data_IF_057222301883
#
_entry.id   IF_057222301883
#
_cell.length_a   1.000
_cell.length_b   1.000
_cell.length_c   1.000
_cell.angle_alpha   90.00
_cell.angle_beta   90.00
_cell.angle_gamma   90.00
#
_symmetry.space_group_name_H-M   'P 1'
#
loop_
_entity.id
_entity.type
_entity.pdbx_description
1 polymer ?
#
# COMPACT_ATOMS: atom_id res chain seq x y z
N UNK A 1 -22.21 25.02 -38.44
CA UNK A 1 -21.32 23.56 -39.04
C UNK A 1 -20.10 23.17 -38.11
N UNK A 2 -21.19 22.18 -37.12
CA UNK A 2 -20.62 22.59 -35.57
C UNK A 2 -19.67 20.79 -35.46
N UNK A 3 -18.52 21.50 -34.99
CA UNK A 3 -16.97 20.07 -34.64
C UNK A 3 -17.46 20.20 -33.07
N UNK A 4 -17.44 19.39 -32.64
CA UNK A 4 -17.45 19.23 -30.84
C UNK A 4 -16.60 17.69 -30.70
N UNK A 5 -15.48 18.68 -30.58
CA UNK A 5 -14.56 17.81 -30.11
C UNK A 5 -15.03 16.69 -29.11
N UNK A 6 -14.57 15.78 -29.52
CA UNK A 6 -14.75 13.98 -28.51
C UNK A 6 -14.17 14.17 -27.46
N UNK A 7 -14.42 14.46 -26.06
CA UNK A 7 -13.28 14.10 -25.14
C UNK A 7 -13.85 12.72 -24.97
N UNK A 8 -12.41 12.19 -24.89
CA UNK A 8 -12.03 11.12 -24.49
C UNK A 8 -12.46 10.24 -22.86
N UNK A 9 -13.77 9.25 -22.87
CA UNK A 9 -14.13 9.06 -21.76
C UNK A 9 -12.33 7.90 -21.07
N UNK A 10 -12.02 8.53 -19.88
CA UNK A 10 -11.32 7.50 -19.29
C UNK A 10 -11.67 5.73 -19.55
N UNK A 11 -11.35 4.60 -18.99
CA UNK A 11 -11.34 3.88 -19.48
C UNK A 11 -12.98 2.94 -18.59
N UNK A 12 -14.06 3.01 -19.25
CA UNK A 12 -15.04 2.22 -18.27
C UNK A 12 -14.75 1.10 -17.35
N UNK A 13 -14.85 1.80 -15.77
CA UNK A 13 -14.36 1.11 -14.85
C UNK A 13 -15.33 -0.22 -14.33
N UNK A 14 -16.77 0.10 -14.84
CA UNK A 14 -17.37 -0.87 -14.53
C UNK A 14 -17.40 -2.66 -14.80
N UNK A 15 -16.67 -2.39 -15.95
CA UNK A 15 -16.03 -4.27 -15.81
C UNK A 15 -14.97 -4.61 -15.34
N UNK A 16 -14.01 -3.91 -15.16
CA UNK A 16 -12.82 -4.53 -14.11
C UNK A 16 -12.90 -5.92 -13.07
N UNK A 17 -12.33 -6.79 -12.90
CA UNK A 17 -12.63 -7.52 -11.59
C UNK A 17 -12.33 -7.09 -10.59
N UNK A 18 -11.99 -7.66 -9.11
CA UNK A 18 -12.05 -6.72 -7.80
C UNK A 18 -10.52 -7.31 -8.06
N UNK A 19 -9.65 -8.02 -7.92
CA UNK A 19 -8.19 -8.10 -8.60
C UNK A 19 -7.52 -6.55 -9.33
N UNK A 20 -8.48 -6.41 -10.68
CA UNK A 20 -8.14 -5.04 -11.30
C UNK A 20 -8.07 -3.78 -10.21
N UNK A 21 -9.13 -3.97 -9.36
CA UNK A 21 -9.55 -2.75 -8.72
C UNK A 21 -8.16 -2.61 -7.38
N UNK A 22 -8.36 -4.10 -6.75
CA UNK A 22 -7.19 -3.84 -6.04
C UNK A 22 -5.86 -3.94 -5.91
N UNK A 23 -5.16 -4.03 -7.23
CA UNK A 23 -4.11 -3.75 -7.70
C UNK A 23 -4.07 -2.66 -8.10
N UNK A 24 -4.91 -1.85 -8.80
CA UNK A 24 -5.04 -0.19 -9.30
C UNK A 24 -5.02 0.85 -7.65
N UNK A 25 -5.69 0.27 -6.71
CA UNK A 25 -5.89 1.13 -5.56
C UNK A 25 -4.05 1.26 -4.84
N UNK A 26 -3.54 -0.57 -4.83
CA UNK A 26 -2.62 -0.87 -4.41
C UNK A 26 -1.18 0.32 -5.22
N UNK A 27 -1.20 0.01 -5.97
CA UNK A 27 -0.68 0.89 -7.47
C UNK A 27 -0.39 2.33 -6.87
N UNK A 28 -1.33 3.10 -7.02
CA UNK A 28 -1.66 4.48 -6.07
C UNK A 28 -1.08 4.62 -5.24
N UNK A 29 -1.58 3.50 -4.16
CA UNK A 29 -0.91 3.79 -2.93
C UNK A 29 0.93 3.88 -2.98
N UNK A 30 1.22 3.02 -3.57
CA UNK A 30 2.92 2.49 -3.64
C UNK A 30 2.93 4.03 -4.12
N UNK A 31 2.83 4.43 -5.41
CA UNK A 31 2.93 5.75 -6.49
C UNK A 31 3.25 6.74 -5.79
N UNK A 32 2.43 6.73 -5.03
CA UNK A 32 2.49 8.10 -3.99
C UNK A 32 3.46 8.58 -3.23
N UNK A 33 4.63 7.17 -3.09
CA UNK A 33 5.94 7.94 -1.90
C UNK A 33 6.88 8.57 -3.24
N UNK A 34 6.19 8.14 -4.36
CA UNK A 34 7.47 8.78 -5.42
C UNK A 34 7.25 10.45 -5.36
N UNK A 35 8.06 11.16 -5.24
CA UNK A 35 8.37 12.56 -5.43
C UNK A 35 8.73 12.77 -7.59
N UNK A 36 8.41 11.73 -8.48
CA UNK A 36 8.15 12.02 -9.60
C UNK A 36 7.84 10.73 -10.08
N UNK A 37 6.27 10.05 -10.67
CA UNK A 37 5.92 9.20 -11.12
C UNK A 37 5.68 8.91 -12.58
N UNK A 38 6.88 8.18 -13.36
CA UNK A 38 7.25 8.29 -14.30
C UNK A 38 6.39 7.11 -15.15
N UNK A 39 4.94 6.63 -15.45
CA UNK A 39 4.56 5.90 -16.32
C UNK A 39 5.42 5.93 -17.65
N UNK A 40 6.52 5.13 -17.64
CA UNK A 40 7.12 4.68 -19.03
C UNK A 40 6.19 4.20 -19.75
N UNK A 41 5.98 4.09 -20.96
CA UNK A 41 5.27 2.71 -21.64
C UNK A 41 5.05 1.55 -21.49
N UNK A 42 6.64 1.46 -20.52
CA UNK A 42 6.70 -0.26 -20.62
C UNK A 42 6.73 -0.62 -18.77
N UNK A 43 6.44 0.51 -17.60
CA UNK A 43 6.78 0.23 -16.38
C UNK A 43 6.31 1.18 -15.45
N UNK A 44 4.97 1.07 -14.94
CA UNK A 44 4.60 1.91 -13.73
C UNK A 44 5.64 1.81 -12.79
N UNK A 45 6.13 3.07 -12.14
CA UNK A 45 7.64 3.17 -10.80
C UNK A 45 7.77 4.33 -10.26
N UNK A 46 7.99 4.30 -9.08
CA UNK A 46 8.26 5.22 -7.94
C UNK A 46 9.47 5.18 -7.25
N UNK A 47 9.69 6.72 -6.99
CA UNK A 47 10.67 7.00 -6.25
C UNK A 47 11.07 8.13 -5.47
N UNK A 48 10.88 7.49 -4.28
CA UNK A 48 11.28 8.87 -3.37
C UNK A 48 12.52 9.09 -2.90
N UNK A 49 13.88 8.54 -3.22
CA UNK A 49 14.58 9.02 -2.62
C UNK A 49 15.47 8.49 -1.59
N UNK A 50 14.52 7.65 -0.89
CA UNK A 50 14.52 7.55 0.49
C UNK A 50 15.65 6.16 0.45
N UNK A 51 16.99 6.22 0.83
CA UNK A 51 18.16 5.17 1.07
C UNK A 51 16.94 3.79 1.73
N UNK A 52 16.22 3.49 1.39
CA UNK A 52 15.39 1.74 1.74
C UNK A 52 14.86 1.24 0.82
N UNK A 53 14.60 0.02 -0.04
CA UNK A 53 14.09 -0.52 -0.84
C UNK A 53 12.69 -0.47 -1.12
N UNK A 54 11.76 -0.17 0.21
CA UNK A 54 10.39 0.07 0.46
C UNK A 54 10.01 1.16 -0.56
N UNK A 55 10.42 1.89 -0.25
CA UNK A 55 10.29 3.18 -0.71
C UNK A 55 10.52 3.45 -2.13
N UNK A 56 10.96 2.68 -3.33
CA UNK A 56 11.28 3.10 -4.15
C UNK A 56 10.85 1.34 -5.10
N UNK A 57 10.14 1.70 -6.24
CA UNK A 57 9.96 0.37 -7.18
C UNK A 57 9.40 0.10 -8.39
N UNK A 58 9.70 -0.74 -8.75
CA UNK A 58 8.61 -0.57 -10.01
C UNK A 58 7.39 -1.30 -9.41
N UNK A 59 5.96 -1.07 -9.67
CA UNK A 59 5.01 -1.73 -9.29
C UNK A 59 3.55 -2.38 -10.63
N UNK A 60 4.47 -2.46 -11.68
CA UNK A 60 4.02 -3.42 -13.38
C UNK A 60 4.69 -2.56 -14.06
N UNK A 61 4.82 -4.07 -14.97
CA UNK A 61 5.06 -4.45 -15.88
C UNK A 61 3.90 -4.31 -16.93
N UNK A 62 4.39 -3.99 -18.32
CA UNK A 62 2.98 -4.11 -19.13
C UNK A 62 3.18 -4.65 -20.40
N UNK A 63 4.30 -5.79 -20.41
CA UNK A 63 4.03 -6.17 -21.34
C UNK A 63 5.25 -7.26 -20.85
N UNK A 64 5.38 -8.73 -20.84
CA UNK A 64 6.38 -9.79 -20.56
C UNK A 64 7.72 -10.06 -21.88
N UNK A 65 6.68 -9.53 -22.67
CA UNK A 65 8.18 -9.39 -24.03
C UNK A 65 9.39 -8.19 -23.47
N UNK A 66 8.97 -7.15 -22.66
CA UNK A 66 9.73 -6.25 -22.52
C UNK A 66 10.29 -6.00 -21.56
N UNK A 67 10.49 -7.47 -20.53
CA UNK A 67 11.08 -7.10 -19.44
C UNK A 67 13.00 -7.08 -19.44
N UNK A 68 13.53 -7.69 -20.52
CA UNK A 68 15.09 -6.86 -20.37
C UNK A 68 14.96 -5.97 -20.63
N UNK A 69 14.23 -4.63 -21.61
CA UNK A 69 14.33 -3.58 -21.51
C UNK A 69 13.53 -2.74 -20.60
N UNK A 70 13.16 -3.63 -19.38
CA UNK A 70 11.95 -2.71 -18.42
C UNK A 70 13.02 -2.94 -17.26
N UNK A 71 14.00 -4.07 -17.05
CA UNK A 71 14.81 -4.17 -16.18
C UNK A 71 15.65 -3.16 -16.10
N UNK A 72 16.49 -2.90 -17.15
CA UNK A 72 17.39 -2.16 -17.74
C UNK A 72 17.00 -0.80 -17.28
N UNK A 73 15.82 -0.52 -17.73
CA UNK A 73 15.42 1.15 -17.79
C UNK A 73 14.86 1.20 -16.28
N UNK A 74 14.61 0.57 -15.12
CA UNK A 74 13.99 0.52 -13.77
C UNK A 74 15.47 0.68 -13.15
N UNK A 75 16.95 0.17 -13.88
CA UNK A 75 18.11 0.09 -13.35
C UNK A 75 18.52 1.27 -13.39
N UNK A 76 18.48 2.44 -14.88
CA UNK A 76 18.71 3.63 -15.27
C UNK A 76 17.83 4.80 -13.90
N UNK A 77 16.32 4.41 -14.07
CA UNK A 77 15.69 5.28 -13.38
C UNK A 77 15.44 5.31 -12.03
N UNK A 78 15.73 4.12 -11.14
CA UNK A 78 16.30 3.83 -9.66
C UNK A 78 17.82 3.71 -9.53
N UNK A 79 18.67 4.34 -10.23
CA UNK A 79 20.20 4.39 -9.61
C UNK A 79 19.88 5.49 -8.50
N UNK A 80 20.89 4.58 -7.85
CA UNK A 80 21.50 5.64 -6.49
C UNK A 80 20.24 5.19 -5.67
N UNK A 81 19.46 4.62 -5.12
CA UNK A 81 18.78 3.94 -4.28
C UNK A 81 18.34 2.80 -4.18
N UNK A 82 18.34 2.02 -3.55
CA UNK A 82 17.98 0.55 -3.01
C UNK A 82 16.19 0.46 -3.26
N UNK A 83 15.69 -0.20 -4.10
CA UNK A 83 14.68 -0.50 -4.51
C UNK A 83 13.79 -1.92 -4.96
N UNK A 84 12.72 -2.10 -5.17
CA UNK A 84 12.61 -3.77 -5.25
C UNK A 84 10.90 -3.54 -6.41
N UNK A 85 11.18 -4.67 -6.83
CA UNK A 85 10.13 -4.91 -8.08
C UNK A 85 8.71 -5.54 -7.44
N UNK A 86 7.70 -5.04 -7.23
CA UNK A 86 6.39 -5.28 -6.92
C UNK A 86 5.86 -6.20 -7.82
N UNK A 87 5.54 -7.82 -8.24
CA UNK A 87 5.06 -8.14 -9.27
C UNK A 87 3.62 -8.96 -8.59
N UNK A 88 3.06 -8.06 -8.95
CA UNK A 88 0.89 -8.74 -8.42
C UNK A 88 0.57 -9.18 -10.16
N UNK A 89 -0.55 -9.38 -9.79
CA UNK A 89 -1.51 -10.04 -11.50
C UNK A 89 -2.31 -9.04 -12.07
N UNK A 90 -1.69 -7.71 -11.94
CA UNK A 90 -1.53 -6.48 -12.79
C UNK A 90 -0.49 -6.45 -13.67
N UNK A 91 0.55 -7.43 -13.53
CA UNK A 91 1.51 -7.62 -14.42
C UNK A 91 1.74 -9.09 -14.91
N UNK A 92 1.89 -9.32 -16.48
CA UNK A 92 1.45 -10.14 -17.49
C UNK A 92 1.75 -11.49 -16.80
N UNK A 93 1.05 -12.71 -17.09
CA UNK A 93 1.89 -14.18 -17.10
C UNK A 93 3.29 -14.19 -17.56
N UNK A 94 4.04 -14.75 -16.93
CA UNK A 94 5.16 -15.26 -17.68
C UNK A 94 6.30 -14.12 -17.05
N UNK A 95 5.63 -12.60 -16.22
CA UNK A 95 6.91 -11.56 -15.60
C UNK A 95 7.64 -12.04 -14.70
N UNK A 96 7.49 -12.98 -13.69
CA UNK A 96 8.69 -13.72 -12.36
C UNK A 96 9.76 -14.45 -13.36
N UNK A 97 9.16 -15.23 -14.21
CA UNK A 97 10.00 -16.14 -15.41
C UNK A 97 11.32 -14.88 -16.14
N UNK A 98 10.23 -14.11 -16.77
CA UNK A 98 10.96 -12.72 -17.52
C UNK A 98 12.08 -12.28 -16.48
N UNK A 99 11.81 -11.44 -15.25
CA UNK A 99 12.63 -11.11 -14.13
C UNK A 99 14.00 -12.22 -13.92
N UNK A 100 13.46 -13.40 -13.61
CA UNK A 100 14.32 -14.56 -13.36
C UNK A 100 15.74 -14.42 -14.00
N UNK A 101 15.00 -14.50 -15.73
CA UNK A 101 15.93 -14.44 -16.44
C UNK A 101 16.62 -13.28 -17.25
N UNK A 102 16.80 -11.95 -16.57
CA UNK A 102 17.47 -10.72 -16.19
C UNK A 102 17.76 -10.80 -15.42
N UNK A 103 18.10 -11.60 -14.64
CA UNK A 103 19.23 -11.45 -13.25
C UNK A 103 18.63 -10.63 -12.13
N UNK A 104 17.39 -11.27 -11.99
CA UNK A 104 16.17 -10.39 -10.77
C UNK A 104 16.47 -11.17 -9.69
N UNK A 105 16.42 -11.45 -8.30
CA UNK A 105 16.41 -12.53 -7.43
C UNK A 105 15.03 -11.95 -6.62
N UNK A 106 14.39 -13.13 -6.58
CA UNK A 106 13.24 -13.32 -5.82
C UNK A 106 13.55 -13.55 -4.45
N UNK A 107 12.86 -12.04 -4.02
CA UNK A 107 12.64 -12.02 -2.31
C UNK A 107 11.77 -13.21 -1.18
N UNK A 108 10.69 -13.38 -2.07
CA UNK A 108 9.46 -13.65 -1.84
C UNK A 108 7.93 -13.26 -1.74
N UNK A 109 7.13 -14.14 -1.18
CA UNK A 109 5.42 -13.76 -1.68
C UNK A 109 4.78 -13.01 -0.57
N UNK A 110 3.39 -12.10 -0.96
CA UNK A 110 3.24 -11.58 0.27
C UNK A 110 1.52 -11.49 -0.22
N UNK A 111 0.66 -12.12 0.71
CA UNK A 111 -0.59 -12.63 1.14
C UNK A 111 -1.19 -11.38 0.73
N UNK A 112 -1.86 -11.42 -0.79
CA UNK A 112 -3.18 -10.12 -0.91
C UNK A 112 -4.23 -11.09 -0.41
N UNK A 113 -4.85 -10.45 1.04
CA UNK A 113 -6.11 -10.62 1.43
C UNK A 113 -7.34 -9.47 0.85
N UNK A 114 -8.45 -9.93 0.48
CA UNK A 114 -9.75 -9.08 0.62
C UNK A 114 -10.91 -9.52 1.06
N UNK A 115 -11.85 -8.74 1.43
CA UNK A 115 -13.54 -9.29 2.03
C UNK A 115 -14.57 -7.71 1.34
N UNK A 116 -15.74 -8.17 1.32
CA UNK A 116 -16.71 -7.52 1.23
C UNK A 116 -16.86 -6.52 2.18
N UNK A 117 -17.30 -5.25 2.34
CA UNK A 117 -17.46 -4.19 3.38
C UNK A 117 -19.15 -4.65 3.43
N UNK A 118 -20.38 -4.92 2.68
CA UNK A 118 -21.50 -4.80 3.28
C UNK A 118 -21.90 -5.46 4.27
N UNK A 119 -21.22 -6.49 5.18
CA UNK A 119 -21.53 -7.16 6.25
C UNK A 119 -20.48 -6.80 7.17
N UNK A 120 -20.40 -5.95 7.93
CA UNK A 120 -19.26 -5.61 8.90
C UNK A 120 -19.91 -6.13 10.33
N UNK A 121 -18.94 -7.10 11.14
CA UNK A 121 -19.09 -7.74 12.52
C UNK A 121 -20.01 -6.34 13.36
N UNK A 122 -20.04 -6.75 14.81
CA UNK A 122 -19.61 -6.30 16.10
C UNK A 122 -18.27 -4.97 16.19
N UNK A 123 -18.59 -3.86 16.89
CA UNK A 123 -17.03 -3.40 16.67
C UNK A 123 -16.13 -4.06 17.59
N UNK A 124 -14.99 -5.11 17.47
CA UNK A 124 -13.91 -5.75 18.69
C UNK A 124 -13.65 -4.49 19.26
N UNK A 125 -13.67 -5.34 20.83
CA UNK A 125 -13.52 -4.45 21.93
C UNK A 125 -12.66 -3.99 22.16
N UNK A 126 -12.18 -2.12 22.15
CA UNK A 126 -11.16 -1.46 22.50
C UNK A 126 -10.80 -1.30 23.84
N UNK A 127 -9.44 -2.08 23.59
CA UNK A 127 -8.90 -2.05 25.43
C UNK A 127 -9.10 -0.61 26.12
N UNK A 128 -9.24 -0.87 27.62
CA UNK A 128 -9.57 0.13 28.51
C UNK A 128 -8.36 1.38 28.37
N UNK A 129 -8.62 2.44 28.43
CA UNK A 129 -7.40 3.60 28.14
C UNK A 129 -7.15 3.96 26.41
N UNK A 130 -7.09 2.76 25.78
CA UNK A 130 -7.03 2.98 24.69
C UNK A 130 -8.28 3.96 23.39
N UNK A 131 -7.77 4.60 22.79
CA UNK A 131 -8.72 5.39 21.77
C UNK A 131 -8.37 5.22 20.12
N UNK A 132 -9.34 4.70 19.86
CA UNK A 132 -9.00 4.83 17.94
C UNK A 132 -9.31 6.54 17.39
N UNK A 133 -8.64 7.01 17.11
CA UNK A 133 -8.89 8.31 16.37
C UNK A 133 -8.39 8.74 14.77
N UNK A 134 -9.12 9.72 14.04
CA UNK A 134 -8.09 10.14 12.69
C UNK A 134 -7.26 11.35 13.06
N UNK A 135 -6.03 10.64 12.16
CA UNK A 135 -5.19 11.81 12.13
C UNK A 135 -5.48 13.14 11.77
N UNK A 136 -5.95 13.98 12.79
CA UNK A 136 -6.55 15.52 12.40
C UNK A 136 -5.85 16.19 14.08
N UNK A 137 -4.85 16.38 14.05
CA UNK A 137 -4.39 17.51 14.76
C UNK A 137 -2.64 17.67 14.36
N UNK A 138 -2.38 19.20 14.74
CA UNK A 138 -0.83 19.89 14.41
C UNK A 138 -0.08 18.27 15.43
N UNK A 139 1.12 17.57 14.42
CA UNK A 139 1.99 17.18 14.69
C UNK A 139 1.95 15.49 15.14
N UNK A 140 -0.01 15.04 14.79
CA UNK A 140 -0.27 13.98 15.30
C UNK A 140 0.52 13.00 14.02
N UNK A 141 0.70 13.41 12.28
CA UNK A 141 1.18 12.68 11.15
C UNK A 141 2.58 12.40 11.70
N UNK A 142 3.21 12.88 12.48
CA UNK A 142 4.97 13.03 12.88
C UNK A 142 4.65 11.73 13.86
N UNK A 143 3.67 11.53 15.17
CA UNK A 143 3.80 10.32 15.93
C UNK A 143 3.79 9.06 14.69
N UNK A 144 2.38 9.45 14.27
CA UNK A 144 1.86 8.04 13.36
C UNK A 144 3.11 7.31 12.59
N UNK A 145 4.02 8.33 11.77
CA UNK A 145 5.13 8.14 11.47
C UNK A 145 6.09 7.56 11.63
N UNK A 146 6.26 7.45 13.15
CA UNK A 146 7.38 7.14 14.15
C UNK A 146 7.24 5.99 14.85
N UNK A 147 5.53 5.92 14.47
CA UNK A 147 5.39 4.47 15.47
C UNK A 147 5.15 3.56 14.08
N UNK A 148 4.43 3.92 12.58
CA UNK A 148 4.59 3.02 11.53
C UNK A 148 6.25 2.62 11.09
N UNK A 149 6.95 3.56 10.99
CA UNK A 149 8.37 3.18 10.57
C UNK A 149 8.74 2.17 10.98
N UNK A 150 8.64 1.99 12.03
CA UNK A 150 8.93 0.33 12.65
C UNK A 150 8.92 -1.07 11.94
N UNK A 151 7.69 -0.79 11.58
CA UNK A 151 7.00 -1.61 10.44
C UNK A 151 7.58 -2.26 9.58
N UNK A 152 7.86 -1.18 9.19
CA UNK A 152 8.38 -1.09 7.57
C UNK A 152 10.20 -1.58 7.55
N UNK A 153 10.29 -1.62 8.59
CA UNK A 153 12.16 -1.40 8.54
C UNK A 153 13.03 -0.35 8.23
N UNK A 154 12.29 0.71 9.04
CA UNK A 154 13.10 1.73 8.78
C UNK A 154 13.98 2.19 9.84
N UNK A 155 14.94 2.52 9.14
CA UNK A 155 15.96 3.31 10.05
C UNK A 155 15.73 4.63 10.72
N UNK A 156 16.18 4.50 12.33
CA UNK A 156 15.80 5.90 12.61
C UNK A 156 16.67 6.78 11.60
N UNK A 157 16.31 7.70 11.92
CA UNK A 157 16.32 8.60 11.45
C UNK A 157 15.42 9.43 10.09
N UNK A 158 15.11 8.38 9.38
CA UNK A 158 14.08 8.91 7.97
C UNK A 158 12.96 9.43 8.50
N UNK A 159 12.41 8.65 9.34
CA UNK A 159 10.73 9.86 9.93
C UNK A 159 10.63 11.22 9.56
N UNK A 160 11.77 11.80 9.87
CA UNK A 160 11.28 13.49 9.43
C UNK A 160 10.79 13.51 7.65
N UNK A 161 11.74 12.87 7.17
CA UNK A 161 11.58 12.33 5.98
C UNK A 161 10.22 11.71 5.00
N UNK A 162 9.53 10.31 5.75
CA UNK A 162 8.74 9.95 6.08
C UNK A 162 7.59 11.11 6.39
N UNK A 163 7.59 11.77 6.94
CA UNK A 163 6.49 13.13 7.75
C UNK A 163 6.57 13.63 6.38
N UNK A 164 7.54 13.91 6.07
CA UNK A 164 7.28 15.29 4.66
C UNK A 164 6.87 15.00 3.46
N UNK A 165 7.02 13.44 3.22
CA UNK A 165 6.60 13.13 2.18
C UNK A 165 5.24 12.61 2.10
N UNK A 166 4.31 11.78 3.43
CA UNK A 166 3.18 11.63 3.30
C UNK A 166 2.13 13.02 4.04
N UNK A 167 2.94 14.07 3.86
CA UNK A 167 2.37 15.57 4.38
C UNK A 167 1.75 16.18 3.07
N UNK A 168 3.07 16.12 2.06
CA UNK A 168 3.09 16.20 0.30
C UNK A 168 2.50 15.51 -0.45
N UNK A 169 1.40 14.27 -0.32
CA UNK A 169 1.00 13.42 -0.88
C UNK A 169 0.22 14.12 -2.16
N UNK A 170 0.08 14.15 -3.19
CA UNK A 170 -0.82 15.38 -3.57
C UNK A 170 -2.78 14.12 -3.93
N UNK A 171 -2.46 12.76 -2.81
CA UNK A 171 -3.88 11.75 -3.10
C UNK A 171 -4.01 11.96 -1.49
N UNK A 172 -3.65 13.08 -0.44
CA UNK A 172 -3.84 12.94 0.97
C UNK A 172 -5.64 13.09 0.89
N UNK A 173 -6.51 13.50 -0.41
CA UNK A 173 -7.91 13.76 0.19
C UNK A 173 -8.94 12.57 -0.06
N UNK A 174 -7.99 11.56 -0.37
CA UNK A 174 -8.23 9.84 -0.67
C UNK A 174 -7.93 9.00 0.41
N UNK A 175 -7.05 9.94 1.59
CA UNK A 175 -6.31 9.02 2.59
C UNK A 175 -6.84 9.03 3.35
N UNK A 176 -7.09 8.19 4.50
CA UNK A 176 -7.41 8.31 6.10
C UNK A 176 -6.36 7.48 6.67
N UNK A 177 -5.64 8.38 7.43
CA UNK A 177 -4.81 7.96 8.87
C UNK A 177 -5.94 7.96 9.96
N UNK A 178 -5.21 7.02 10.25
CA UNK A 178 -6.12 6.25 12.34
C UNK A 178 -4.60 5.91 12.81
N UNK A 179 -4.72 6.67 14.19
CA UNK A 179 -3.89 6.46 15.52
C UNK A 179 -4.40 5.93 16.32
N UNK A 180 -4.03 5.08 17.06
CA UNK A 180 -3.94 4.18 18.55
C UNK A 180 -3.46 4.93 19.66
N UNK A 181 -4.52 5.59 20.33
CA UNK A 181 -4.07 6.48 22.04
C UNK A 181 -4.10 5.82 23.11
N UNK A 182 -3.09 5.91 24.01
CA UNK A 182 -2.69 5.54 25.20
C UNK A 182 -2.33 6.49 26.10
N UNK A 183 -3.33 7.50 26.40
CA UNK A 183 -2.76 8.34 27.76
C UNK A 183 -2.40 9.72 26.78
N UNK A 184 -2.79 9.60 25.69
CA UNK A 184 -2.62 10.50 24.51
C UNK A 184 -0.90 10.28 23.70
N UNK A 185 -0.42 9.00 23.39
CA UNK A 185 0.72 8.40 23.61
C UNK A 185 0.39 7.71 21.88
N UNK A 186 0.72 7.92 20.90
CA UNK A 186 0.69 7.00 19.62
C UNK A 186 1.21 5.79 19.99
N UNK A 187 0.03 4.78 20.00
CA UNK A 187 0.96 3.46 20.41
C UNK A 187 0.60 2.50 18.97
N UNK A 188 -0.39 2.85 18.18
CA UNK A 188 -1.15 1.77 17.32
C UNK A 188 -1.16 2.81 15.75
N UNK A 189 -1.29 2.51 14.74
CA UNK A 189 -1.67 3.35 13.59
C UNK A 189 -2.24 2.50 12.45
N UNK A 190 -2.84 2.82 11.85
CA UNK A 190 -4.02 2.28 10.37
C UNK A 190 -3.74 3.45 9.48
N UNK A 191 -3.33 3.07 7.74
CA UNK A 191 -3.72 3.93 6.90
C UNK A 191 -5.12 3.63 5.62
N UNK A 192 -5.87 3.69 5.29
CA UNK A 192 -6.49 3.79 4.15
C UNK A 192 -6.66 4.81 3.22
N UNK A 193 -6.84 4.28 2.28
CA UNK A 193 -6.97 4.80 0.69
C UNK A 193 -8.25 4.38 0.20
N UNK A 194 -9.56 5.34 -0.19
CA UNK A 194 -9.83 5.24 -0.47
C UNK A 194 -10.20 5.33 -2.35
N UNK A 195 -9.92 4.18 -3.21
CA UNK A 195 -10.23 4.34 -4.49
C UNK A 195 -10.01 3.57 -5.36
N UNK A 196 -10.76 3.49 -6.29
CA UNK A 196 -11.22 2.20 -7.05
C UNK A 196 -12.13 1.18 -6.84
N UNK A 197 -13.23 1.84 -5.93
CA UNK A 197 -14.12 0.67 -5.17
C UNK A 197 -13.53 -0.04 -3.86
N UNK A 198 -12.11 0.10 -3.72
CA UNK A 198 -11.20 -0.45 -2.57
C UNK A 198 -10.82 0.58 -1.54
N UNK A 199 -11.36 -0.15 -0.41
CA UNK A 199 -10.39 0.31 0.66
C UNK A 199 -9.26 -0.42 0.92
N UNK A 200 -8.03 0.23 0.35
CA UNK A 200 -6.86 -0.41 0.74
C UNK A 200 -6.27 -0.07 2.33
N UNK A 201 -5.90 -1.19 2.79
CA UNK A 201 -5.40 -1.00 4.12
C UNK A 201 -3.80 -1.43 4.12
N UNK A 202 -3.23 0.42 4.93
CA UNK A 202 -2.10 0.15 5.02
C UNK A 202 -1.28 0.52 6.23
N UNK A 203 0.00 -0.01 6.46
CA UNK A 203 0.47 0.47 7.82
C UNK A 203 -0.16 0.24 9.06
N UNK A 204 -0.89 -1.15 9.27
CA UNK A 204 -1.39 -1.50 10.44
C UNK A 204 -0.26 -1.85 11.25
N UNK A 205 0.15 -1.03 12.15
CA UNK A 205 1.11 -1.38 13.19
C UNK A 205 0.34 -1.03 14.56
N UNK A 206 1.11 -1.95 15.64
CA UNK A 206 0.64 -1.33 17.09
C UNK A 206 2.70 -2.09 17.83
N UNK A 207 2.56 -0.80 18.96
CA UNK A 207 3.84 -0.83 19.49
C UNK A 207 3.97 -2.00 20.09
N UNK A 208 5.25 -2.56 20.24
CA UNK A 208 5.54 -3.99 20.66
C UNK A 208 5.10 -4.32 22.21
N UNK A 209 5.38 -3.18 23.21
CA UNK A 209 4.45 -3.63 24.09
C UNK A 209 3.53 -3.45 24.66
N UNK A 210 2.58 -3.07 23.05
CA UNK A 210 0.87 -2.83 23.45
C UNK A 210 0.59 -4.33 22.66
N UNK A 211 1.59 -4.79 21.90
CA UNK A 211 -0.06 -6.37 21.31
C UNK A 211 -0.37 -7.37 22.09
N UNK A 212 -0.99 -8.09 21.33
CA UNK A 212 -1.75 -8.53 21.63
C UNK A 212 -2.77 -8.22 22.50
N UNK A 213 -3.31 -7.31 22.72
CA UNK A 213 -4.09 -6.69 23.58
C UNK A 213 -5.66 -6.30 22.85
N UNK A 214 -5.49 -6.88 21.72
CA UNK A 214 -6.66 -6.30 20.52
C UNK A 214 -6.48 -5.36 19.66
N UNK A 215 -5.87 -4.44 19.82
CA UNK A 215 -5.40 -2.91 19.19
C UNK A 215 -5.63 -2.75 17.53
N UNK A 216 -4.56 -3.92 17.35
CA UNK A 216 -4.65 -4.24 15.81
C UNK A 216 -5.85 -4.44 15.11
N UNK A 217 -7.09 -5.57 15.75
CA UNK A 217 -8.43 -5.44 15.18
C UNK A 217 -8.96 -4.83 15.96
N UNK A 218 -8.86 -3.54 16.44
CA UNK A 218 -10.14 -2.43 16.69
C UNK A 218 -9.45 -1.41 15.61
N UNK A 219 -8.39 -1.08 15.27
CA UNK A 219 -7.28 -0.80 13.84
C UNK A 219 -7.75 -0.88 12.99
N UNK A 220 -7.84 -2.11 12.62
CA UNK A 220 -8.35 -2.89 10.96
C UNK A 220 -10.10 -2.96 11.28
N UNK A 221 -10.82 -2.75 12.19
CA UNK A 221 -12.13 -2.48 12.40
C UNK A 221 -12.48 -0.87 11.80
N UNK A 222 -11.85 0.09 12.78
CA UNK A 222 -12.13 1.18 12.29
C UNK A 222 -11.39 1.41 11.05
N UNK A 223 -10.48 1.13 10.08
CA UNK A 223 -9.98 0.99 8.90
C UNK A 223 -11.20 0.61 8.03
N UNK A 224 -12.16 -0.47 7.94
CA UNK A 224 -13.15 -1.26 7.52
C UNK A 224 -14.46 -0.18 7.93
N UNK A 225 -14.57 0.59 8.31
CA UNK A 225 -15.24 1.47 8.73
C UNK A 225 -15.63 2.90 8.07
N UNK A 226 -14.23 3.32 8.26
CA UNK A 226 -13.99 4.51 6.97
C UNK A 226 -13.84 4.04 5.82
N UNK A 227 -13.49 2.90 5.24
CA UNK A 227 -13.90 2.48 3.81
C UNK A 227 -15.12 2.77 3.40
N UNK A 228 -15.89 1.74 3.88
CA UNK A 228 -17.30 1.48 3.96
C UNK A 228 -18.25 2.74 3.96
N UNK A 229 -17.78 3.90 4.84
CA UNK A 229 -18.30 5.42 5.09
C UNK A 229 -18.07 6.45 3.86
N UNK A 230 -16.57 5.93 3.05
CA UNK A 230 -16.16 6.57 2.39
C UNK A 230 -16.91 5.53 0.97
N UNK A 231 -17.82 4.98 0.98
CA UNK A 231 -18.51 3.83 0.25
C UNK A 231 -17.91 3.43 -0.58
N UNK A 232 -16.84 2.92 -0.58
CA UNK A 232 -16.08 1.60 -0.74
C UNK A 232 -16.65 -0.06 -0.77
N UNK A 233 -17.12 -0.82 -1.71
CA UNK A 233 -17.89 -2.20 -1.27
C UNK A 233 -16.72 -3.08 -0.77
N UNK A 234 -15.52 -2.90 -1.18
CA UNK A 234 -14.71 -3.78 -0.56
C UNK A 234 -13.55 -3.36 0.28
N UNK A 235 -12.75 -3.96 0.94
CA UNK A 235 -11.66 -3.74 1.88
C UNK A 235 -10.47 -4.79 1.45
N UNK A 236 -8.98 -4.36 1.14
CA UNK A 236 -7.85 -4.71 0.87
C UNK A 236 -6.75 -4.74 1.42
N UNK A 237 -5.55 -5.64 1.38
CA UNK A 237 -4.38 -5.49 2.41
C UNK A 237 -3.53 -6.30 1.90
N UNK A 238 -2.25 -6.03 1.89
CA UNK A 238 -1.14 -6.77 1.85
C UNK A 238 -0.29 -7.72 3.21
N UNK A 239 -0.86 -8.93 3.70
CA UNK A 239 -1.05 -9.30 4.93
C UNK A 239 0.66 -9.68 5.07
N UNK A 240 1.28 -9.42 6.31
CA UNK A 240 2.44 -10.06 6.57
C UNK A 240 2.41 -11.31 7.38
N UNK A 241 3.44 -11.95 7.70
CA UNK A 241 3.47 -13.25 8.40
C UNK A 241 2.54 -13.26 9.86
N UNK A 242 2.66 -12.30 10.43
CA UNK A 242 2.56 -11.67 12.08
C UNK A 242 1.16 -11.11 11.95
N UNK A 243 0.78 -10.69 10.89
CA UNK A 243 -0.67 -9.95 10.46
C UNK A 243 -1.79 -11.07 10.18
N UNK A 244 -1.12 -11.99 9.40
CA UNK A 244 -2.03 -12.67 8.56
C UNK A 244 -3.17 -13.64 9.46
N UNK A 245 -2.89 -13.76 10.87
CA UNK A 245 -3.92 -14.49 11.14
C UNK A 245 -4.92 -13.99 12.07
N UNK A 246 -4.89 -12.35 12.27
CA UNK A 246 -5.50 -11.70 12.62
C UNK A 246 -6.49 -10.97 11.39
N UNK A 247 -5.77 -11.47 10.31
CA UNK A 247 -7.15 -10.78 9.49
C UNK A 247 -8.03 -11.81 9.04
N UNK A 248 -7.42 -13.14 8.64
CA UNK A 248 -8.30 -14.18 8.70
C UNK A 248 -9.41 -14.38 10.04
N UNK A 249 -9.39 -13.72 10.93
CA UNK A 249 -10.21 -13.43 11.86
C UNK A 249 -11.14 -12.47 11.76
N UNK A 250 -10.81 -11.61 10.99
CA UNK A 250 -11.53 -10.37 10.42
C UNK A 250 -11.97 -10.60 9.16
N UNK A 251 -12.62 -11.79 9.01
CA UNK A 251 -13.16 -12.33 8.05
C UNK A 251 -12.43 -11.78 6.16
N UNK A 252 -11.53 -11.85 6.23
CA UNK A 252 -10.87 -11.48 4.96
C UNK A 252 -9.91 -12.80 4.50
N UNK A 253 -9.95 -12.81 3.39
CA UNK A 253 -9.44 -14.53 2.50
C UNK A 253 -8.15 -13.80 1.58
N UNK A 254 -7.41 -14.88 1.82
CA UNK A 254 -6.34 -14.36 0.17
C UNK A 254 -6.76 -14.35 -1.10
N UNK A 255 -6.41 -13.45 -1.85
CA UNK A 255 -7.27 -13.55 -2.83
C UNK A 255 -6.12 -13.53 -4.02
N UNK A 256 -5.04 -13.42 -3.66
CA UNK A 256 -4.00 -13.33 -4.56
C UNK A 256 -2.52 -13.28 -3.58
N UNK A 257 -1.54 -12.93 -4.37
CA UNK A 257 -0.24 -12.86 -4.21
C UNK A 257 0.91 -11.56 -4.81
N UNK A 258 1.36 -10.67 -3.83
CA UNK A 258 2.65 -10.07 -4.65
C UNK A 258 4.23 -10.78 -4.37
N UNK A 259 4.85 -11.12 -5.48
CA UNK A 259 6.12 -11.66 -5.62
C UNK A 259 7.19 -10.22 -5.39
N UNK A 260 8.22 -10.28 -4.27
CA UNK A 260 9.00 -9.13 -4.45
C UNK A 260 10.19 -9.86 -5.21
N UNK A 261 11.15 -8.68 -5.85
CA UNK A 261 11.61 -9.06 -6.44
C UNK A 261 13.01 -7.47 -6.16
N UNK A 262 14.14 -8.39 -6.07
CA UNK A 262 15.38 -7.11 -6.06
C UNK A 262 16.29 -7.13 -7.66
N UNK A 263 16.74 -6.41 -7.60
CA UNK A 263 18.27 -6.26 -8.91
C UNK A 263 19.05 -7.35 -7.66
N UNK A 264 20.52 -7.75 -8.32
CA UNK A 264 21.34 -8.74 -8.29
C UNK A 264 21.52 -7.60 -7.02
N UNK A 265 22.49 -8.23 -6.34
CA UNK A 265 23.27 -7.22 -5.42
C UNK A 265 24.70 -6.96 -6.19
N UNK A 266 25.24 -5.65 -5.97
CA UNK A 266 26.27 -5.28 -6.82
C UNK A 266 27.98 -6.03 -6.44
#
# INVERSE_FOLDING_TARGET
MTDTVRTDAGPDTRHAGLLDRVYANFRQYLTGWGEQVRATGITDHFRSGLAQPQFNGVVRLRRPAEAGEAVTAAGEALAGVPWWWWVGQDSPIGTREALTRHGMTELGSLPVMARPLDRLGPVPRTPEGVRIVPETGPGLLAEVVRVYSRSMGAVPGIEPDLARIEARRADNGVIDRLAALDEGRVIGTATVISAYDVAGIFLVHVAEEYRRRGIGAALTDAALRVGRDRGMRHAALVASPAGEPLYQRLKFTTVSEYRLFAPPAP
#
